data_IF_840130024083
#
_entry.id   IF_840130024083
#
_cell.length_a   1.000
_cell.length_b   1.000
_cell.length_c   1.000
_cell.angle_alpha   90.00
_cell.angle_beta   90.00
_cell.angle_gamma   90.00
#
_symmetry.space_group_name_H-M   'P 1'
#
loop_
_entity.id
_entity.type
_entity.pdbx_description
1 polymer ?
#
# COMPACT_ATOMS: atom_id res chain seq x y z
N UNK A 1 8.94 -13.19 -22.48
CA UNK A 1 8.47 -13.50 -20.98
C UNK A 1 7.85 -15.23 -21.08
N UNK A 2 6.88 -15.29 -21.46
CA UNK A 2 5.88 -16.58 -21.27
C UNK A 2 7.37 -17.60 -21.18
N UNK A 3 7.53 -18.04 -22.75
CA UNK A 3 9.03 -18.40 -22.96
C UNK A 3 10.48 -18.97 -22.09
N UNK A 4 10.72 -17.54 -21.68
CA UNK A 4 11.66 -17.71 -20.61
C UNK A 4 11.55 -18.10 -19.19
N UNK A 5 10.14 -17.84 -18.96
CA UNK A 5 9.24 -18.86 -17.78
C UNK A 5 9.36 -19.74 -17.81
N UNK A 6 8.69 -20.49 -18.84
CA UNK A 6 8.68 -21.64 -19.24
C UNK A 6 10.08 -22.59 -18.69
N UNK A 7 11.33 -21.34 -19.00
CA UNK A 7 12.70 -22.36 -18.70
C UNK A 7 13.23 -21.99 -17.51
N UNK A 8 12.66 -20.85 -16.77
CA UNK A 8 13.21 -20.37 -15.00
C UNK A 8 11.83 -19.92 -14.80
N UNK A 9 10.69 -20.43 -14.03
CA UNK A 9 9.90 -20.08 -13.71
C UNK A 9 9.95 -19.39 -12.41
N UNK A 10 11.59 -18.95 -11.69
CA UNK A 10 11.98 -18.63 -10.49
C UNK A 10 12.16 -17.01 -10.72
N UNK A 11 12.63 -16.68 -12.25
CA UNK A 11 13.48 -15.74 -12.18
C UNK A 11 12.29 -14.44 -12.08
N UNK A 12 12.20 -13.71 -10.67
CA UNK A 12 11.39 -12.45 -10.48
C UNK A 12 11.62 -11.06 -10.92
N UNK A 13 12.98 -11.23 -11.75
CA UNK A 13 13.27 -10.04 -12.57
C UNK A 13 12.40 -10.12 -14.03
N UNK A 14 12.45 -11.27 -14.63
CA UNK A 14 11.51 -11.27 -16.02
C UNK A 14 9.77 -10.94 -15.46
N UNK A 15 9.21 -11.79 -14.34
CA UNK A 15 8.12 -11.58 -13.61
C UNK A 15 7.46 -10.28 -13.09
N UNK A 16 8.49 -9.44 -12.78
CA UNK A 16 8.85 -7.69 -12.53
C UNK A 16 8.45 -6.88 -13.55
N UNK A 17 9.15 -7.44 -14.76
CA UNK A 17 9.02 -6.41 -16.09
C UNK A 17 7.75 -7.28 -16.91
N UNK A 18 7.18 -8.16 -16.55
CA UNK A 18 5.54 -8.78 -17.11
C UNK A 18 4.92 -8.32 -16.19
N UNK A 19 5.22 -7.72 -15.56
CA UNK A 19 3.66 -7.32 -14.66
C UNK A 19 3.89 -5.78 -15.11
N UNK A 20 4.84 -5.53 -14.96
CA UNK A 20 4.81 -3.82 -15.40
C UNK A 20 4.26 -3.51 -16.77
N UNK A 21 4.47 -4.52 -17.86
CA UNK A 21 3.99 -4.67 -19.32
C UNK A 21 2.53 -4.41 -19.04
N UNK A 22 1.64 -5.21 -18.23
CA UNK A 22 0.47 -5.62 -18.17
C UNK A 22 0.23 -4.39 -17.36
N UNK A 23 0.63 -4.12 -16.00
CA UNK A 23 0.02 -2.49 -15.54
C UNK A 23 0.12 -1.66 -16.41
N UNK A 24 1.39 -0.86 -17.20
CA UNK A 24 1.07 -0.13 -18.82
C UNK A 24 0.24 -0.42 -19.44
N UNK A 25 0.00 -1.05 -20.18
CA UNK A 25 -1.60 -1.63 -21.28
C UNK A 25 -2.43 -1.29 -20.15
N UNK A 26 -2.62 -1.14 -18.74
CA UNK A 26 -4.32 -1.32 -18.49
C UNK A 26 -4.54 0.28 -18.02
N UNK A 27 -3.16 0.57 -18.00
CA UNK A 27 -3.39 2.16 -17.83
C UNK A 27 -3.08 3.01 -19.28
N UNK A 28 -2.77 2.54 -20.23
CA UNK A 28 -2.70 2.99 -21.66
C UNK A 28 -4.43 3.33 -22.03
N UNK A 29 -4.77 1.96 -22.12
CA UNK A 29 -6.29 1.56 -22.06
C UNK A 29 -7.34 1.92 -21.10
N UNK A 30 -6.87 3.06 -20.21
CA UNK A 30 -7.50 3.95 -19.44
C UNK A 30 -7.36 5.51 -20.19
N UNK A 31 -6.45 5.72 -20.70
CA UNK A 31 -5.91 6.89 -20.93
C UNK A 31 -6.62 6.74 -22.23
N UNK A 32 -7.23 6.12 -23.13
CA UNK A 32 -7.62 6.08 -24.40
C UNK A 32 -9.33 6.23 -23.95
N UNK A 33 -9.66 6.06 -22.88
CA UNK A 33 -11.16 6.29 -22.64
C UNK A 33 -11.76 4.43 -23.04
N UNK A 34 -11.23 3.51 -22.90
CA UNK A 34 -11.66 2.09 -23.37
C UNK A 34 -13.12 1.65 -21.95
N UNK A 35 -13.87 0.01 -22.79
CA UNK A 35 -14.87 0.26 -21.82
C UNK A 35 -14.83 -0.35 -20.81
N UNK A 36 -15.67 -0.31 -19.72
CA UNK A 36 -15.35 -0.93 -18.18
C UNK A 36 -15.30 -2.56 -18.72
N UNK A 37 -15.75 -2.78 -19.61
CA UNK A 37 -15.13 -4.62 -19.49
C UNK A 37 -14.02 -5.07 -19.88
N UNK A 38 -13.30 -3.62 -21.01
CA UNK A 38 -12.15 -3.88 -21.64
C UNK A 38 -11.19 -3.45 -20.16
N UNK A 39 -11.64 -2.52 -19.40
CA UNK A 39 -10.77 -2.61 -18.06
C UNK A 39 -10.68 -3.71 -17.44
N UNK A 40 -11.92 -3.93 -17.24
CA UNK A 40 -12.05 -5.25 -15.99
C UNK A 40 -10.99 -6.39 -16.67
N UNK A 41 -10.94 -6.90 -17.99
CA UNK A 41 -10.66 -7.95 -18.45
C UNK A 41 -8.22 -7.67 -18.65
N UNK A 42 -8.34 -6.35 -18.45
CA UNK A 42 -7.24 -6.24 -18.51
C UNK A 42 -6.25 -5.96 -16.98
N UNK A 43 -7.14 -5.79 -16.13
CA UNK A 43 -7.15 -5.86 -14.50
C UNK A 43 -7.10 -7.40 -14.00
N UNK A 44 -7.60 -7.98 -14.88
CA UNK A 44 -7.63 -9.41 -14.56
C UNK A 44 -6.55 -10.44 -14.92
N UNK A 45 -5.49 -9.41 -16.03
CA UNK A 45 -4.32 -10.39 -16.57
C UNK A 45 -2.85 -9.91 -15.66
N UNK A 46 -3.53 -8.49 -15.32
CA UNK A 46 -2.28 -8.20 -14.55
C UNK A 46 -2.45 -8.93 -12.99
N UNK A 47 -3.92 -9.35 -12.85
CA UNK A 47 -3.70 -10.00 -11.18
C UNK A 47 -3.08 -11.69 -11.67
N UNK A 48 -3.64 -11.99 -12.67
CA UNK A 48 -3.16 -13.41 -13.32
C UNK A 48 -1.57 -13.55 -13.12
N UNK A 49 -0.80 -12.49 -13.47
CA UNK A 49 0.28 -12.25 -13.96
C UNK A 49 0.68 -12.39 -12.04
N UNK A 50 0.26 -11.85 -11.42
CA UNK A 50 0.86 -11.92 -10.05
C UNK A 50 0.51 -12.75 -8.98
N UNK A 51 -0.95 -13.26 -9.25
CA UNK A 51 -1.01 -14.40 -8.58
C UNK A 51 -0.14 -15.80 -8.75
N UNK A 52 0.16 -15.76 -10.19
CA UNK A 52 1.46 -16.94 -11.15
C UNK A 52 2.41 -16.70 -10.26
N UNK A 53 2.55 -15.40 -9.94
CA UNK A 53 3.85 -15.00 -9.32
C UNK A 53 4.18 -15.38 -7.79
N UNK A 54 3.41 -15.25 -6.99
CA UNK A 54 3.42 -15.33 -5.90
C UNK A 54 3.20 -17.08 -5.44
N UNK A 55 2.45 -17.70 -6.60
CA UNK A 55 2.34 -19.60 -6.36
C UNK A 55 3.84 -19.88 -6.47
N UNK A 56 4.76 -19.41 -7.28
CA UNK A 56 6.32 -19.44 -7.36
C UNK A 56 6.75 -19.33 -5.97
N UNK A 57 6.84 -20.63 -4.71
CA UNK A 57 7.10 -19.94 -3.23
C UNK A 57 8.52 -20.55 -3.72
N UNK A 58 9.41 -19.90 -2.81
CA UNK A 58 10.60 -20.18 -2.92
C UNK A 58 11.20 -21.32 -1.76
N UNK A 59 11.65 -22.19 -2.44
CA UNK A 59 12.41 -23.00 -1.46
C UNK A 59 13.57 -23.14 -0.34
N UNK A 60 14.11 -21.81 -0.65
CA UNK A 60 15.49 -21.29 0.09
C UNK A 60 14.98 -20.84 1.36
N UNK A 61 15.62 -20.85 2.43
CA UNK A 61 15.51 -19.58 3.62
C UNK A 61 16.43 -18.51 3.51
N UNK A 62 17.28 -18.25 2.22
CA UNK A 62 18.29 -17.49 2.33
C UNK A 62 17.67 -15.88 1.48
N UNK A 63 17.64 -14.83 2.57
CA UNK A 63 17.07 -13.79 2.62
C UNK A 63 17.16 -13.13 1.27
N UNK A 64 18.18 -13.42 0.29
CA UNK A 64 18.34 -12.71 -0.74
C UNK A 64 17.26 -12.88 -1.33
N UNK A 65 16.95 -13.72 -1.80
CA UNK A 65 15.45 -14.46 -2.83
C UNK A 65 14.66 -14.20 -2.13
N UNK A 66 14.51 -14.04 -0.66
CA UNK A 66 13.05 -13.54 -0.71
C UNK A 66 12.66 -11.56 -0.62
N UNK A 67 14.03 -11.11 -0.58
CA UNK A 67 13.33 -9.59 -1.17
C UNK A 67 13.36 -9.19 -2.51
N UNK A 68 13.69 -9.98 -3.18
CA UNK A 68 12.56 -10.24 -4.95
C UNK A 68 11.11 -10.28 -4.71
N UNK A 69 10.86 -11.63 -3.98
CA UNK A 69 9.53 -12.02 -3.45
C UNK A 69 8.37 -10.89 -2.98
N UNK A 70 9.59 -10.69 -1.93
CA UNK A 70 8.58 -9.51 -0.96
C UNK A 70 8.46 -8.42 -1.65
N UNK A 71 9.34 -7.54 -2.89
CA UNK A 71 9.31 -6.36 -3.24
C UNK A 71 8.10 -7.12 -4.75
N UNK A 72 7.33 -7.86 -5.08
CA UNK A 72 6.38 -8.50 -5.75
C UNK A 72 5.32 -8.79 -4.88
N UNK A 73 5.29 -8.97 -4.03
CA UNK A 73 4.06 -8.84 -2.90
C UNK A 73 3.42 -7.76 -2.78
N UNK A 74 4.37 -6.57 -2.46
CA UNK A 74 4.51 -5.12 -2.37
C UNK A 74 4.14 -4.14 -3.30
N UNK A 75 4.26 -4.58 -4.71
CA UNK A 75 3.88 -4.22 -6.00
C UNK A 75 2.44 -4.95 -6.04
N UNK A 76 2.04 -6.25 -6.30
CA UNK A 76 0.76 -6.63 -5.97
C UNK A 76 -0.14 -6.23 -5.49
N UNK A 77 0.30 -5.58 -3.95
CA UNK A 77 -0.82 -4.82 -2.83
C UNK A 77 -1.14 -3.39 -3.34
N UNK A 78 -0.01 -2.89 -3.59
CA UNK A 78 0.49 -1.53 -4.47
C UNK A 78 -0.76 -1.30 -5.41
N UNK A 79 -0.85 -2.21 -6.51
CA UNK A 79 -1.42 -2.04 -7.77
C UNK A 79 -3.07 -2.46 -7.57
N UNK A 80 -3.42 -3.37 -6.26
CA UNK A 80 -4.63 -3.39 -5.72
C UNK A 80 -5.44 -2.22 -4.98
N UNK A 81 -3.99 -1.36 -4.71
CA UNK A 81 -4.48 0.00 -3.99
C UNK A 81 -5.05 1.08 -4.32
N UNK A 82 -4.36 1.34 -5.71
CA UNK A 82 -4.10 2.53 -6.57
C UNK A 82 -4.93 1.79 -7.87
N UNK A 83 -4.08 1.08 -8.62
CA UNK A 83 -4.61 0.77 -9.79
C UNK A 83 -6.60 0.63 -10.37
N UNK A 84 -6.98 -0.50 -9.20
CA UNK A 84 -8.12 -1.33 -8.67
C UNK A 84 -9.24 0.21 -8.37
N UNK A 85 -8.36 1.18 -7.97
CA UNK A 85 -9.46 2.38 -7.72
C UNK A 85 -9.88 2.78 -8.99
N UNK A 86 -11.94 2.56 -9.55
CA UNK A 86 -12.39 2.69 -10.51
C UNK A 86 -12.31 4.49 -10.68
N UNK A 87 -11.45 5.14 -11.43
CA UNK A 87 -11.64 6.44 -12.02
C UNK A 87 -12.81 7.30 -11.67
N UNK A 88 -12.81 8.30 -10.96
CA UNK A 88 -14.39 8.28 -10.37
C UNK A 88 -15.14 9.37 -11.83
N UNK A 89 -14.47 9.63 -12.68
CA UNK A 89 -14.61 10.68 -13.96
C UNK A 89 -16.15 9.45 -14.60
N UNK A 90 -16.74 8.24 -14.11
CA UNK A 90 -17.50 7.57 -14.90
C UNK A 90 -18.77 6.71 -14.36
N UNK A 91 -18.73 7.18 -12.81
CA UNK A 91 -19.44 5.79 -11.96
C UNK A 91 -20.45 7.26 -11.00
N UNK A 92 -21.46 6.85 -11.11
CA UNK A 92 -22.56 7.22 -9.64
C UNK A 92 -21.88 7.36 -8.33
N UNK A 93 -21.71 8.53 -7.56
CA UNK A 93 -21.04 8.94 -6.33
C UNK A 93 -21.89 7.38 -5.07
N UNK A 94 -22.44 6.82 -5.52
CA UNK A 94 -23.27 5.60 -4.46
C UNK A 94 -22.47 4.30 -5.07
N UNK A 95 -22.35 4.40 -6.82
CA UNK A 95 -21.49 3.26 -7.08
C UNK A 95 -19.95 3.41 -6.85
N UNK A 96 -19.70 4.37 -6.85
CA UNK A 96 -17.92 4.86 -5.98
C UNK A 96 -17.64 4.85 -4.50
N UNK A 97 -18.72 4.80 -3.40
CA UNK A 97 -18.77 4.67 -2.02
C UNK A 97 -18.68 2.95 -1.90
N UNK A 98 -19.42 2.51 -2.73
CA UNK A 98 -19.53 0.76 -2.47
C UNK A 98 -18.96 0.19 -2.99
N UNK A 99 -18.15 0.32 -4.25
CA UNK A 99 -16.84 0.03 -4.72
C UNK A 99 -15.52 0.08 -4.34
N UNK A 100 -15.09 1.37 -3.45
CA UNK A 100 -13.85 1.46 -2.41
C UNK A 100 -13.85 0.56 -1.38
N UNK A 101 -14.81 -0.01 -0.97
CA UNK A 101 -14.75 -1.16 0.39
C UNK A 101 -14.52 -2.24 -0.31
N UNK A 102 -15.06 -2.42 -1.65
CA UNK A 102 -14.42 -3.86 -1.61
C UNK A 102 -12.96 -3.92 -2.34
N UNK A 103 -12.70 -3.09 -3.05
CA UNK A 103 -11.08 -2.59 -3.45
C UNK A 103 -9.66 -3.10 -1.92
N UNK A 104 -10.17 -2.19 -1.26
CA UNK A 104 -9.18 -2.33 -0.02
C UNK A 104 -8.90 -3.77 0.38
N UNK A 105 -9.97 -4.50 0.71
CA UNK A 105 -10.16 -5.85 1.07
C UNK A 105 -9.26 -6.77 0.33
N UNK A 106 -9.06 -6.76 -0.69
CA UNK A 106 -7.94 -7.74 -1.47
C UNK A 106 -6.62 -6.98 -1.15
N UNK A 107 -6.57 -5.75 -1.42
CA UNK A 107 -5.09 -5.25 -0.71
C UNK A 107 -4.81 -5.55 0.73
N UNK A 108 -6.28 -5.86 1.41
CA UNK A 108 -5.37 -5.57 2.97
C UNK A 108 -4.95 -7.75 3.02
N UNK A 109 -5.94 -8.43 2.19
CA UNK A 109 -5.84 -9.93 2.13
C UNK A 109 -3.92 -10.22 0.93
N UNK A 110 -3.59 -8.93 0.85
CA UNK A 110 -2.49 -9.96 -0.03
C UNK A 110 -1.37 -8.78 1.23
N UNK A 111 -1.74 -7.95 2.04
CA UNK A 111 -0.70 -7.59 2.80
C UNK A 111 -0.88 -8.65 4.05
N UNK A 112 -1.61 -9.31 4.34
CA UNK A 112 -1.94 -9.92 5.71
C UNK A 112 -1.04 -11.61 5.04
N UNK A 113 -1.28 -11.89 3.61
CA UNK A 113 -0.90 -13.19 3.31
C UNK A 113 0.44 -12.93 3.46
N UNK A 114 0.85 -11.89 2.70
CA UNK A 114 2.55 -11.40 2.39
C UNK A 114 3.18 -11.64 3.76
N UNK A 115 2.67 -11.20 5.25
CA UNK A 115 3.14 -10.58 6.63
C UNK A 115 3.13 -12.47 7.35
N UNK A 116 1.94 -13.32 6.87
CA UNK A 116 2.11 -14.38 7.10
C UNK A 116 3.55 -15.81 6.64
N UNK A 117 3.49 -15.52 5.41
CA UNK A 117 4.54 -16.20 4.63
C UNK A 117 5.76 -15.54 5.35
N UNK A 118 6.42 -14.88 5.17
CA UNK A 118 7.57 -14.26 5.67
C UNK A 118 8.18 -15.26 7.36
N UNK A 119 8.84 -15.78 7.28
CA UNK A 119 9.54 -16.47 8.33
C UNK A 119 10.08 -15.52 9.21
N UNK A 120 9.33 -14.75 10.29
CA UNK A 120 9.75 -13.47 11.32
C UNK A 120 10.97 -13.82 11.96
N UNK A 121 11.06 -15.47 12.62
CA UNK A 121 11.93 -15.70 13.47
C UNK A 121 12.95 -15.79 12.65
N UNK A 122 13.82 -15.80 11.13
CA UNK A 122 15.12 -15.51 10.90
C UNK A 122 15.01 -14.21 10.42
N UNK A 123 14.22 -13.99 9.71
CA UNK A 123 14.17 -12.85 9.08
C UNK A 123 12.78 -11.55 9.02
N UNK A 124 12.81 -10.69 9.40
CA UNK A 124 11.20 -9.81 8.80
C UNK A 124 11.78 -8.28 8.21
N UNK A 125 11.07 -8.28 7.10
CA UNK A 125 11.17 -7.14 6.01
C UNK A 125 10.37 -5.92 6.53
N UNK A 126 11.17 -5.03 7.02
CA UNK A 126 10.55 -3.43 7.76
C UNK A 126 9.68 -2.56 6.76
N UNK A 127 10.57 -2.79 5.21
CA UNK A 127 9.33 -1.97 4.20
C UNK A 127 8.10 -2.93 4.14
N UNK A 128 7.81 -3.69 4.41
CA UNK A 128 6.35 -4.84 4.36
C UNK A 128 5.46 -4.53 5.29
N UNK A 129 5.85 -4.41 6.73
CA UNK A 129 5.41 -3.56 8.21
C UNK A 129 4.52 -1.94 8.02
N UNK A 130 6.34 -1.52 7.41
CA UNK A 130 5.79 0.00 7.39
C UNK A 130 4.69 0.12 6.31
N UNK A 131 4.80 -0.51 4.56
CA UNK A 131 3.78 -0.05 4.26
C UNK A 131 2.82 -0.38 4.61
N UNK A 132 2.17 -2.01 4.80
CA UNK A 132 0.91 -2.22 5.24
C UNK A 132 0.45 -1.20 6.68
N UNK A 133 1.12 -1.26 7.30
CA UNK A 133 1.09 0.26 8.38
C UNK A 133 0.48 1.33 7.82
N UNK A 134 1.25 1.98 6.89
CA UNK A 134 0.69 3.16 5.82
C UNK A 134 -0.49 2.69 5.15
N UNK A 135 -1.32 1.79 4.68
CA UNK A 135 -1.82 1.42 4.42
C UNK A 135 -3.16 1.27 5.20
N UNK A 136 -3.08 1.09 6.07
CA UNK A 136 -4.27 0.74 7.41
C UNK A 136 -4.24 2.54 8.00
N UNK A 137 -3.05 3.04 8.02
CA UNK A 137 -3.55 4.84 8.29
C UNK A 137 -4.30 5.21 7.06
N UNK A 138 -4.71 4.90 5.88
CA UNK A 138 -5.11 5.26 4.74
C UNK A 138 -6.30 5.20 4.67
N UNK A 139 -6.73 4.13 5.36
CA UNK A 139 -8.25 3.23 6.00
C UNK A 139 -8.35 4.07 7.31
N UNK A 140 -7.79 4.91 7.64
CA UNK A 140 -8.29 5.84 8.96
C UNK A 140 -7.88 4.69 10.20
N UNK A 141 -7.98 3.33 9.84
CA UNK A 141 -7.57 2.65 11.44
C UNK A 141 -5.94 2.69 11.63
N UNK A 142 -5.72 3.78 12.15
CA UNK A 142 -4.53 4.44 12.89
C UNK A 142 -4.45 3.09 14.17
N UNK A 143 -4.79 2.67 14.94
CA UNK A 143 -5.16 1.49 16.26
C UNK A 143 -4.71 0.32 15.74
N UNK A 144 -5.08 0.29 14.31
CA UNK A 144 -4.76 -0.75 13.46
C UNK A 144 -2.75 -0.52 13.19
N UNK A 145 -2.57 0.58 12.25
CA UNK A 145 -1.53 0.79 11.65
C UNK A 145 -0.07 0.55 13.44
N UNK A 146 -0.29 1.03 14.53
CA UNK A 146 0.31 1.13 15.70
C UNK A 146 0.38 -0.51 16.24
N UNK A 147 -0.90 -1.46 16.13
CA UNK A 147 -0.16 -2.55 16.56
C UNK A 147 0.26 -3.22 15.17
N UNK A 148 0.33 -3.45 13.81
CA UNK A 148 1.14 -3.72 13.07
C UNK A 148 2.69 -3.37 13.80
N UNK A 149 2.96 -1.97 13.61
CA UNK A 149 4.48 -1.37 13.53
C UNK A 149 4.87 -2.36 15.07
N UNK A 150 4.27 -2.43 16.11
CA UNK A 150 4.43 -2.41 17.57
C UNK A 150 4.79 -4.31 17.44
N UNK A 151 4.06 -4.94 17.24
CA UNK A 151 4.44 -6.22 17.13
C UNK A 151 5.56 -6.53 15.82
N UNK A 152 5.61 -5.90 14.79
CA UNK A 152 7.15 -6.06 14.32
C UNK A 152 8.19 -5.44 15.41
N UNK A 153 8.02 -4.45 15.31
CA UNK A 153 9.24 -4.07 16.54
C UNK A 153 9.29 -4.95 17.38
N UNK A 154 8.71 -5.66 18.39
CA UNK A 154 8.28 -6.46 19.31
C UNK A 154 9.01 -7.87 18.86
N UNK A 155 8.80 -8.23 17.32
CA UNK A 155 9.40 -9.68 17.17
C UNK A 155 10.81 -9.24 16.64
N UNK A 156 11.11 -7.87 15.75
CA UNK A 156 12.67 -7.99 15.18
C UNK A 156 12.87 -6.74 15.80
N UNK A 157 13.49 -6.23 16.00
CA UNK A 157 13.89 -4.70 16.84
C UNK A 157 14.68 -4.33 15.58
N UNK A 158 14.50 -3.41 14.74
CA UNK A 158 14.79 -3.22 13.71
C UNK A 158 14.92 -1.60 13.68
N UNK A 159 15.69 -0.69 13.25
CA UNK A 159 15.86 0.84 14.01
C UNK A 159 15.20 1.36 12.12
N UNK A 160 14.88 0.72 11.13
CA UNK A 160 14.04 1.15 9.98
C UNK A 160 12.63 0.87 10.57
N UNK A 161 12.19 -0.18 11.34
CA UNK A 161 10.80 -0.09 11.91
C UNK A 161 10.39 0.83 13.49
N UNK A 162 11.89 1.34 13.87
CA UNK A 162 11.85 2.21 15.13
C UNK A 162 11.39 3.70 14.29
N UNK A 163 12.12 4.16 13.58
CA UNK A 163 11.99 4.82 12.37
C UNK A 163 10.91 5.27 11.99
N UNK A 164 10.27 4.21 10.85
CA UNK A 164 9.15 4.19 10.82
C UNK A 164 7.29 4.56 11.81
N UNK A 165 8.12 4.06 12.80
CA UNK A 165 6.75 4.40 14.11
C UNK A 165 7.00 5.84 14.78
N UNK A 166 7.99 6.25 14.75
CA UNK A 166 8.10 7.72 14.64
C UNK A 166 8.04 8.54 14.02
N UNK A 167 8.10 8.36 12.84
CA UNK A 167 7.62 9.11 11.80
C UNK A 167 5.74 8.88 11.64
N UNK A 168 5.32 7.46 11.53
CA UNK A 168 3.81 7.51 12.09
C UNK A 168 3.47 8.17 13.06
N UNK A 169 3.77 8.70 14.45
CA UNK A 169 3.07 9.29 15.51
C UNK A 169 4.00 10.75 15.39
N UNK A 170 4.21 10.78 14.57
CA UNK A 170 4.52 12.79 14.22
C UNK A 170 3.41 13.32 13.08
N UNK A 171 3.31 12.29 11.60
CA UNK A 171 2.39 12.54 11.14
C UNK A 171 1.00 12.65 11.76
N UNK A 172 0.76 11.64 12.35
CA UNK A 172 -1.00 11.45 13.61
C UNK A 172 -0.57 13.22 14.20
N UNK A 173 0.32 13.47 15.08
CA UNK A 173 0.14 14.21 15.92
C UNK A 173 0.13 15.56 14.79
N UNK A 174 0.81 16.05 13.79
CA UNK A 174 0.55 16.93 12.73
C UNK A 174 -0.86 17.57 12.34
N UNK A 175 -1.11 16.01 11.94
CA UNK A 175 -2.63 16.33 11.53
C UNK A 175 -3.84 16.30 12.44
N UNK A 176 -3.60 15.53 14.11
CA UNK A 176 -3.94 15.91 15.03
C UNK A 176 -4.21 17.88 15.22
N UNK A 177 -3.07 18.55 15.50
CA UNK A 177 -2.67 20.19 15.48
C UNK A 177 -3.05 20.83 14.56
N UNK A 178 -3.06 20.59 13.09
CA UNK A 178 -3.60 21.00 12.27
C UNK A 178 -5.03 20.91 11.89
N UNK A 179 -5.61 20.06 12.85
CA UNK A 179 -7.07 20.38 12.35
C UNK A 179 -7.92 21.16 13.41
N UNK A 180 -6.94 21.23 14.97
CA UNK A 180 -7.37 21.80 16.60
C UNK A 180 -7.02 23.26 15.70
N UNK A 181 -5.71 23.78 14.49
CA UNK A 181 -5.57 25.20 14.66
C UNK A 181 -6.58 25.63 13.70
N UNK A 182 -7.65 24.77 12.73
CA UNK A 182 -8.07 25.30 11.58
C UNK A 182 -9.70 25.31 12.16
N UNK A 183 -9.92 24.60 13.89
CA UNK A 183 -11.55 24.74 14.58
C UNK A 183 -11.22 25.79 15.26
N UNK A 184 -9.77 26.71 15.66
CA UNK A 184 -9.92 27.95 16.45
C UNK A 184 -10.60 29.05 16.44
N UNK A 185 -11.41 29.59 16.73
CA UNK A 185 -12.24 30.87 16.63
C UNK A 185 -11.57 32.17 17.13
N UNK A 186 -11.22 32.45 15.95
CA UNK A 186 -10.45 34.15 15.79
C UNK A 186 -10.92 35.01 17.12
N UNK A 187 -11.04 34.98 18.31
CA UNK A 187 -11.11 36.05 19.30
C UNK A 187 -10.17 35.59 20.15
N UNK A 188 -9.27 34.45 20.06
CA UNK A 188 -8.16 34.77 20.23
C UNK A 188 -6.77 35.61 19.92
N UNK A 189 -6.77 35.66 19.07
CA UNK A 189 -5.53 36.51 18.35
C UNK A 189 -5.38 38.01 18.63
N UNK A 190 -6.28 38.79 19.62
CA UNK A 190 -6.18 39.98 19.34
C UNK A 190 -6.65 40.20 21.36
N UNK A 191 -5.34 40.59 21.55
CA UNK A 191 -5.46 40.72 22.76
C UNK A 191 -4.01 41.37 23.02
N UNK A 192 -3.21 41.91 22.51
CA UNK A 192 -2.35 43.03 22.48
C UNK A 192 -2.32 44.19 21.49
N UNK A 193 -3.27 45.19 22.90
CA UNK A 193 -3.18 46.53 22.38
C UNK A 193 -3.36 46.72 23.85
N UNK A 194 -2.52 46.76 24.82
CA UNK A 194 -2.29 47.39 26.14
C UNK A 194 -2.10 48.97 25.60
N UNK A 195 -3.03 50.20 25.77
CA UNK A 195 -3.36 51.47 25.96
C UNK A 195 -2.48 52.18 25.68
N UNK A 196 -2.15 53.34 24.92
CA UNK A 196 -1.37 54.45 25.16
C UNK A 196 -2.56 55.30 25.76
N UNK A 197 -2.55 56.01 26.83
CA UNK A 197 -3.43 56.68 27.04
C UNK A 197 -2.97 57.69 28.22
N UNK A 198 -2.16 58.53 28.19
CA UNK A 198 -1.89 60.34 29.60
C UNK A 198 -1.72 59.52 30.32
#
# INVERSE_FOLDING_TARGET
YEEELSHDSRNYDIWFNYARLEEGALRDLREEGSTGEEEKRATNRVREVYERTVAQVLPGGEKRHWRHYISLWLYYALFEEIETKVHPSRVSAIAVLLTSRQDYERARQIYETAIRLVPHRQFTFAKLCITFARFKVRQLQLPAARKILGTAIGMCPKEALFNGYIQLEFDVRHRTLSTWARGMPETMTSSSGIGEGR
#
